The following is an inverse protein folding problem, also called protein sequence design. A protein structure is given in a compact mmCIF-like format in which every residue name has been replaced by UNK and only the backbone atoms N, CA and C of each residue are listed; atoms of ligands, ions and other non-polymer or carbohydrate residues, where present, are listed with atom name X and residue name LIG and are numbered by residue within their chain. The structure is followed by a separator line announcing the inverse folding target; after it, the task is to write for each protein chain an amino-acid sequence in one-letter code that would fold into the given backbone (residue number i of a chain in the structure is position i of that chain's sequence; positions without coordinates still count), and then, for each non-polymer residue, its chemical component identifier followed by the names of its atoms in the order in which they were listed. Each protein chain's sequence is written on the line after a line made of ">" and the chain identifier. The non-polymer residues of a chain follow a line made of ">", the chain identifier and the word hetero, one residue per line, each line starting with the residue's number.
data_IF_559175502911
#
_entry.id   IF_559175502911
#
_cell.length_a   1.000
_cell.length_b   1.000
_cell.length_c   1.000
_cell.angle_alpha   90.00
_cell.angle_beta   90.00
_cell.angle_gamma   90.00
#
_symmetry.space_group_name_H-M   'P 1'
#
loop_
_entity.id
_entity.type
_entity.pdbx_description
1 polymer ?
#
# COMPACT_ATOMS: atom_id res chain seq x y z
N UNK A 1 2.31 -14.18 -5.57
CA UNK A 1 1.32 -14.38 -4.74
C UNK A 1 0.00 -14.14 -5.78
N UNK A 2 -0.91 -14.96 -5.55
CA UNK A 2 -2.30 -14.55 -6.13
C UNK A 2 -2.93 -13.78 -5.17
N UNK A 3 -3.93 -13.16 -5.89
CA UNK A 3 -5.46 -11.97 -4.83
C UNK A 3 -5.75 -13.01 -3.83
N UNK A 4 -6.21 -14.14 -3.53
CA UNK A 4 -6.54 -14.58 -2.63
C UNK A 4 -5.88 -14.67 -1.74
N UNK A 5 -4.53 -15.77 -1.75
CA UNK A 5 -3.40 -16.11 -0.69
C UNK A 5 -3.15 -14.57 0.08
N UNK A 6 -2.80 -13.72 -1.16
CA UNK A 6 -2.82 -12.29 -0.64
C UNK A 6 -3.69 -11.83 0.53
N UNK A 7 -4.95 -11.59 0.32
CA UNK A 7 -5.76 -11.35 1.24
C UNK A 7 -6.02 -11.88 2.39
N UNK A 8 -5.96 -13.75 2.72
CA UNK A 8 -5.58 -14.23 3.36
C UNK A 8 -4.84 -14.17 4.09
N UNK A 9 -3.66 -13.75 4.42
CA UNK A 9 -2.57 -13.29 4.63
C UNK A 9 -2.57 -11.59 5.26
N UNK A 10 -2.75 -10.93 4.42
CA UNK A 10 -3.50 -9.39 4.91
C UNK A 10 -4.74 -9.81 6.27
N UNK A 11 -5.60 -10.70 6.04
CA UNK A 11 -6.39 -11.08 7.00
C UNK A 11 -6.17 -11.71 8.33
N UNK A 12 -4.97 -11.94 7.90
CA UNK A 12 -4.41 -13.28 9.45
C UNK A 12 -3.71 -12.59 10.10
N UNK A 13 -3.89 -12.91 11.28
CA UNK A 13 -2.94 -12.16 12.63
C UNK A 13 -1.57 -12.13 12.51
N UNK A 14 -1.11 -11.87 11.39
CA UNK A 14 0.53 -11.59 11.26
C UNK A 14 0.54 -10.02 11.80
N UNK A 15 1.09 -9.60 12.69
CA UNK A 15 1.99 -8.76 13.80
C UNK A 15 2.74 -7.92 12.95
N UNK A 16 3.77 -8.36 11.63
CA UNK A 16 4.33 -7.68 10.91
C UNK A 16 3.71 -6.85 9.76
N UNK A 17 4.27 -5.50 9.59
CA UNK A 17 4.53 -4.70 8.36
C UNK A 17 4.64 -6.21 7.33
N UNK A 18 3.52 -5.74 6.27
CA UNK A 18 3.48 -6.49 5.18
C UNK A 18 3.79 -5.42 4.16
N UNK A 19 4.51 -6.29 3.01
CA UNK A 19 5.27 -5.00 1.87
C UNK A 19 4.58 -5.80 0.73
N UNK A 20 4.16 -5.72 -0.57
CA UNK A 20 3.59 -5.72 -1.58
C UNK A 20 4.49 -5.33 -2.91
N UNK A 21 5.02 -6.24 -3.20
CA UNK A 21 6.34 -5.89 -4.70
C UNK A 21 5.26 -6.41 -5.88
N UNK A 22 5.09 -5.45 -6.34
CA UNK A 22 4.28 -5.35 -7.77
C UNK A 22 4.80 -4.03 -9.01
N UNK A 23 4.20 -4.48 -10.05
CA UNK A 23 4.07 -3.23 -11.23
C UNK A 23 2.52 -2.42 -11.03
N UNK A 24 3.03 -1.52 -11.35
CA UNK A 24 1.70 -0.75 -11.50
C UNK A 24 0.52 -0.67 -12.48
N UNK A 25 -0.43 -0.71 -11.67
CA UNK A 25 -1.90 -1.05 -12.04
C UNK A 25 -2.33 -2.26 -11.79
N UNK A 26 -1.45 -3.17 -11.18
CA UNK A 26 -1.94 -4.33 -11.04
C UNK A 26 -3.27 -4.49 -9.59
N UNK A 27 -3.29 -3.49 -8.89
CA UNK A 27 -4.52 -3.73 -8.33
C UNK A 27 -4.13 -3.83 -6.65
N UNK A 28 -3.20 -3.11 -6.41
CA UNK A 28 -2.17 -3.53 -5.01
C UNK A 28 -3.16 -2.88 -3.94
N UNK A 29 -3.57 -1.35 -4.58
CA UNK A 29 -4.50 -0.69 -3.24
C UNK A 29 -5.79 -1.46 -3.15
N UNK A 30 -6.33 -1.58 -4.44
CA UNK A 30 -7.82 -2.10 -4.75
C UNK A 30 -7.87 -3.55 -3.82
N UNK A 31 -6.91 -4.36 -3.85
CA UNK A 31 -6.98 -5.88 -3.01
C UNK A 31 -6.80 -5.61 -1.24
N UNK A 32 -6.02 -4.39 -0.89
CA UNK A 32 -5.61 -4.12 0.42
C UNK A 32 -7.58 -3.72 0.91
N UNK A 33 -7.56 -2.47 0.49
CA UNK A 33 -9.15 -1.88 0.46
C UNK A 33 -10.61 -2.73 0.41
N UNK A 34 -9.70 -4.16 -0.56
CA UNK A 34 -11.31 -4.91 -0.28
C UNK A 34 -11.41 -5.68 1.00
N UNK A 35 -9.64 -6.50 1.21
CA UNK A 35 -9.61 -7.11 2.22
C UNK A 35 -10.26 -6.01 3.58
N UNK A 36 -9.93 -4.88 4.20
CA UNK A 36 -10.56 -3.77 5.47
C UNK A 36 -12.57 -3.52 4.94
N UNK A 37 -12.71 -3.89 3.57
CA UNK A 37 -13.94 -3.65 3.69
C UNK A 37 -14.64 -4.78 4.08
N UNK A 38 -14.06 -6.26 3.95
CA UNK A 38 -14.55 -7.39 4.28
C UNK A 38 -14.75 -7.87 5.83
N UNK A 39 -13.44 -7.51 6.33
CA UNK A 39 -13.60 -7.32 7.71
C UNK A 39 -14.16 -6.12 8.53
N UNK A 40 -14.72 -5.22 7.93
CA UNK A 40 -15.50 -4.03 8.49
C UNK A 40 -14.51 -3.67 9.39
N UNK A 41 -13.45 -3.10 9.03
CA UNK A 41 -12.13 -2.10 9.42
C UNK A 41 -11.93 -1.27 8.77
N UNK A 42 -11.06 0.02 9.68
CA UNK A 42 -10.83 1.69 8.80
C UNK A 42 -9.72 0.92 7.75
N UNK A 43 -9.72 1.87 6.98
CA UNK A 43 -8.57 1.71 5.76
C UNK A 43 -8.33 3.55 5.54
N UNK A 44 -6.97 3.43 5.36
CA UNK A 44 -6.41 4.58 5.31
C UNK A 44 -5.09 4.61 4.48
N UNK A 45 -5.23 5.05 2.73
CA UNK A 45 -4.70 4.85 1.58
C UNK A 45 -3.65 6.25 1.99
N UNK A 46 -2.40 5.97 2.12
CA UNK A 46 -1.68 7.51 2.21
C UNK A 46 -0.78 6.86 1.25
N UNK A 47 -0.10 7.86 0.32
CA UNK A 47 0.97 7.82 -0.94
C UNK A 47 1.97 8.94 -0.69
N UNK A 48 2.76 8.06 -0.58
CA UNK A 48 4.00 8.82 0.31
C UNK A 48 4.95 9.62 -0.74
N UNK A 49 4.63 9.26 -2.03
CA UNK A 49 5.19 10.04 -3.36
C UNK A 49 4.38 11.48 -3.26
N UNK A 50 3.59 11.81 -2.49
CA UNK A 50 2.65 12.84 -2.49
C UNK A 50 3.10 13.78 -1.36
N UNK A 51 3.54 12.86 -0.14
CA UNK A 51 3.56 13.31 1.24
C UNK A 51 4.45 13.99 1.52
N UNK A 52 4.68 15.29 2.14
CA UNK A 52 5.76 15.70 2.98
C UNK A 52 5.88 15.38 4.57
N UNK A 53 6.99 15.80 5.11
CA UNK A 53 7.15 15.31 6.85
C UNK A 53 5.95 15.72 7.48
N UNK A 54 5.17 16.81 7.30
CA UNK A 54 4.25 17.21 8.10
C UNK A 54 3.14 16.42 8.15
N UNK A 55 2.64 15.77 7.11
CA UNK A 55 1.68 14.77 6.70
C UNK A 55 1.87 13.27 7.19
N UNK A 56 3.09 13.13 7.67
CA UNK A 56 3.12 12.22 8.17
C UNK A 56 3.63 12.29 10.17
N UNK A 57 4.18 13.08 10.07
CA UNK A 57 4.65 13.57 11.77
C UNK A 57 3.57 14.65 12.36
N UNK A 58 2.76 15.22 11.04
CA UNK A 58 1.96 16.31 11.71
C UNK A 58 2.53 17.25 11.83
N UNK A 59 1.59 18.54 12.18
CA UNK A 59 2.55 20.19 12.45
C UNK A 59 3.05 20.22 14.05
N UNK A 60 4.08 20.58 14.03
CA UNK A 60 4.47 21.24 15.49
C UNK A 60 3.79 21.66 16.10
N UNK A 61 3.65 22.36 17.30
CA UNK A 61 2.55 23.02 18.25
C UNK A 61 3.53 23.55 19.33
N UNK A 62 3.29 24.37 20.24
CA UNK A 62 4.04 24.66 21.35
C UNK A 62 2.96 24.55 22.49
N UNK A 63 3.57 23.56 23.41
CA UNK A 63 2.49 23.54 24.24
C UNK A 63 2.98 23.77 25.84
N UNK A 64 2.94 25.45 26.41
CA UNK A 64 3.79 25.74 27.60
C UNK A 64 5.37 25.97 27.13
N UNK A 65 6.48 25.02 27.37
CA UNK A 65 7.64 25.40 27.17
C UNK A 65 7.95 24.43 26.65
N UNK A 66 7.07 23.15 26.23
CA UNK A 66 7.48 21.99 25.11
C UNK A 66 6.91 22.24 23.79
N UNK A 67 7.25 21.36 22.94
CA UNK A 67 6.72 21.12 21.54
C UNK A 67 6.37 20.02 21.65
N UNK A 68 5.78 19.86 20.43
CA UNK A 68 4.57 18.87 20.61
C UNK A 68 3.84 18.72 19.01
N UNK A 69 3.81 17.09 18.59
CA UNK A 69 2.97 17.44 16.88
C UNK A 69 1.37 16.97 17.36
N UNK A 70 1.11 17.89 16.36
CA UNK A 70 -0.92 17.50 16.22
C UNK A 70 -0.69 16.61 15.18
N UNK A 71 -1.14 15.04 15.10
CA UNK A 71 -0.92 14.27 14.66
C UNK A 71 -1.92 14.40 13.46
N UNK A 72 -1.52 13.44 12.64
CA UNK A 72 -2.14 13.57 11.37
C UNK A 72 -3.87 13.21 11.70
N UNK A 73 -4.94 13.06 10.91
CA UNK A 73 -5.98 12.77 10.66
C UNK A 73 -5.88 11.16 10.73
N UNK A 74 -5.11 10.58 9.81
CA UNK A 74 -5.61 9.45 9.49
C UNK A 74 -4.64 8.33 11.33
N UNK A 75 -3.94 9.13 12.03
CA UNK A 75 -3.46 8.53 13.11
C UNK A 75 -4.37 8.06 13.88
N UNK A 76 -4.70 6.58 14.19
CA UNK A 76 -5.90 6.27 14.80
C UNK A 76 -5.79 6.77 16.35
N UNK A 77 -6.97 7.21 17.04
CA UNK A 77 -6.83 8.05 18.26
C UNK A 77 -7.62 6.99 19.30
N UNK A 78 -8.80 6.36 18.83
CA UNK A 78 -9.24 5.07 19.61
C UNK A 78 -8.62 3.84 19.69
N UNK A 79 -8.05 3.72 21.01
CA UNK A 79 -6.71 2.71 21.59
C UNK A 79 -7.70 1.13 20.58
N UNK A 80 -9.17 0.66 20.99
CA UNK A 80 -10.36 -0.37 20.58
C UNK A 80 -10.49 -0.10 19.10
N UNK A 81 -10.03 0.77 18.28
CA UNK A 81 -10.09 0.99 16.73
C UNK A 81 -9.39 -0.22 15.89
N UNK A 82 -9.33 -0.52 14.77
CA UNK A 82 -9.16 -1.47 13.83
C UNK A 82 -9.07 -1.43 12.62
N UNK A 83 -7.54 -1.38 11.91
CA UNK A 83 -7.96 -0.70 10.69
C UNK A 83 -6.78 -0.97 10.04
N UNK A 84 -6.32 -0.46 8.82
CA UNK A 84 -5.39 -0.62 8.16
C UNK A 84 -4.85 0.32 7.61
N UNK A 85 -3.08 1.10 8.05
CA UNK A 85 -2.54 1.79 7.57
C UNK A 85 -2.21 1.47 5.97
N UNK A 86 -1.82 2.03 4.90
CA UNK A 86 -1.64 1.34 3.37
C UNK A 86 -0.69 2.57 3.02
N UNK A 87 0.59 2.33 3.21
CA UNK A 87 1.58 3.22 2.64
C UNK A 87 1.69 2.64 1.12
N UNK A 88 1.26 3.29 0.16
CA UNK A 88 1.38 3.09 -1.75
C UNK A 88 2.89 4.01 -1.64
N UNK A 89 3.28 3.39 -2.21
CA UNK A 89 4.40 4.31 -3.29
C UNK A 89 5.75 4.35 -2.41
N UNK A 90 5.89 3.52 -1.66
CA UNK A 90 6.73 3.28 -0.58
C UNK A 90 7.98 4.04 -1.08
N UNK A 91 8.70 3.20 -2.20
CA UNK A 91 10.17 3.21 -2.70
C UNK A 91 10.55 4.57 -3.58
N UNK A 92 8.98 5.55 -3.56
CA UNK A 92 8.92 6.86 -4.13
C UNK A 92 9.04 7.88 -3.25
N UNK A 93 9.01 7.69 -1.78
CA UNK A 93 8.97 8.59 -1.06
C UNK A 93 10.27 9.48 -0.64
N UNK A 94 10.34 10.53 -0.24
CA UNK A 94 11.52 11.38 0.06
C UNK A 94 11.96 10.85 0.95
N UNK A 95 13.38 11.02 1.38
CA UNK A 95 14.03 10.33 2.19
C UNK A 95 13.69 10.54 3.50
N UNK A 96 13.34 11.82 3.67
CA UNK A 96 12.38 12.24 5.30
C UNK A 96 11.44 11.86 5.80
N UNK A 97 10.87 11.32 4.32
CA UNK A 97 9.01 10.67 4.82
C UNK A 97 9.52 9.15 4.99
N UNK A 98 10.08 9.02 4.27
CA UNK A 98 10.47 7.49 4.30
C UNK A 98 11.14 7.39 5.89
N UNK A 99 12.06 8.17 6.37
CA UNK A 99 12.62 8.01 7.75
C UNK A 99 11.32 8.35 9.04
N UNK A 100 10.21 8.83 8.51
CA UNK A 100 9.21 9.38 9.35
C UNK A 100 8.06 7.89 9.19
N UNK A 101 7.91 7.36 8.45
CA UNK A 101 7.20 5.87 7.73
C UNK A 101 7.84 5.16 8.47
N UNK A 102 9.38 5.13 8.84
CA UNK A 102 9.96 3.80 9.09
C UNK A 102 9.69 3.38 10.51
N UNK A 103 9.32 4.76 11.53
CA UNK A 103 9.00 4.42 13.12
C UNK A 103 7.80 3.98 13.19
N UNK A 104 6.90 4.06 12.26
CA UNK A 104 5.88 3.75 12.30
C UNK A 104 5.55 2.25 11.85
N UNK A 105 6.49 1.71 10.55
CA UNK A 105 6.16 0.34 10.32
C UNK A 105 7.26 -0.55 11.26
N UNK A 106 8.18 -0.26 11.91
CA UNK A 106 9.03 -0.67 12.84
C UNK A 106 8.67 -0.90 14.08
N UNK A 107 8.64 0.62 14.67
CA UNK A 107 8.20 0.21 16.43
C UNK A 107 6.58 0.41 16.58
N UNK A 108 5.63 0.74 15.15
CA UNK A 108 4.36 1.06 15.67
C UNK A 108 4.02 1.66 16.59
N UNK A 109 5.23 3.15 16.13
CA UNK A 109 4.84 4.19 16.91
C UNK A 109 4.61 5.31 16.41
N UNK A 110 4.26 6.48 16.28
CA UNK A 110 4.46 8.23 16.01
C UNK A 110 4.47 9.16 16.60
N UNK A 111 6.13 9.50 17.17
CA UNK A 111 6.10 10.59 18.42
C UNK A 111 5.56 10.15 19.62
N UNK A 112 5.89 8.66 20.05
CA UNK A 112 6.04 7.93 21.21
C UNK A 112 4.38 7.49 21.17
N UNK A 113 3.54 7.92 20.67
CA UNK A 113 2.31 7.32 20.49
C UNK A 113 2.30 5.84 19.85
N UNK A 114 1.21 4.62 20.59
CA UNK A 114 1.14 3.50 20.07
C UNK A 114 0.63 3.32 19.29
N UNK A 115 0.68 2.36 18.15
CA UNK A 115 -0.36 2.45 17.59
C UNK A 115 -1.35 1.04 18.01
N UNK A 116 -2.89 1.28 17.82
CA UNK A 116 -3.52 -0.04 18.35
C UNK A 116 -3.30 -0.97 17.85
N UNK A 117 -3.26 -2.07 18.59
CA UNK A 117 -2.81 -3.96 18.67
C UNK A 117 -3.81 -3.94 17.26
N UNK A 118 -5.06 -3.64 17.41
CA UNK A 118 -5.94 -3.90 15.97
C UNK A 118 -5.81 -3.11 14.76
N UNK A 119 -4.69 -2.59 14.89
CA UNK A 119 -4.67 -2.18 13.50
C UNK A 119 -2.91 -2.80 12.63
N UNK A 120 -3.34 -2.88 11.53
CA UNK A 120 -2.13 -3.25 10.15
C UNK A 120 -1.22 -2.39 9.43
N UNK A 121 -0.32 -2.79 9.22
CA UNK A 121 0.45 -2.10 8.63
C UNK A 121 0.83 -2.70 7.04
N UNK A 122 0.42 -2.04 5.47
CA UNK A 122 0.66 -3.01 4.27
C UNK A 122 1.25 -1.55 3.57
N UNK A 123 2.13 -1.87 3.55
CA UNK A 123 3.19 -1.30 2.28
C UNK A 123 2.77 -1.56 1.22
N UNK A 124 3.36 -0.61 0.13
CA UNK A 124 3.37 -0.96 -1.80
C UNK A 124 4.62 -0.80 -2.33
N UNK A 125 5.34 -1.37 -2.77
CA UNK A 125 6.30 -0.55 -3.37
C UNK A 125 6.26 -1.48 -5.22
N UNK A 126 6.77 -0.49 -6.10
CA UNK A 126 7.34 -0.56 -7.04
C UNK A 126 7.92 -1.47 -7.86
N UNK A 127 7.95 -2.89 -8.14
CA UNK A 127 9.04 -3.66 -8.83
C UNK A 127 9.84 -2.93 -9.81
N UNK A 128 9.31 -2.87 -10.86
CA UNK A 128 9.65 -2.55 -12.37
C UNK A 128 9.52 -0.76 -12.11
N UNK A 129 10.54 -0.22 -11.74
CA UNK A 129 10.34 1.87 -12.37
C UNK A 129 12.08 1.83 -12.97
N UNK A 130 11.48 2.07 -14.24
CA UNK A 130 12.66 2.56 -14.99
C UNK A 130 13.35 4.54 -15.00
N UNK A 131 13.02 4.87 -13.48
CA UNK A 131 12.95 5.96 -12.73
C UNK A 131 13.11 6.24 -11.41
N UNK A 132 13.88 6.94 -10.64
CA UNK A 132 14.39 7.07 -9.41
C UNK A 132 13.45 6.25 -8.15
N UNK A 133 13.51 4.99 -8.28
CA UNK A 133 13.67 4.50 -6.87
C UNK A 133 14.46 4.09 -6.27
N UNK A 134 14.01 4.97 -5.31
CA UNK A 134 15.38 5.03 -3.79
C UNK A 134 14.97 3.51 -3.23
N UNK A 135 16.19 2.72 -3.74
CA UNK A 135 16.66 1.53 -2.95
C UNK A 135 16.78 1.77 -1.32
N UNK A 136 15.86 1.03 -0.57
CA UNK A 136 15.63 0.87 0.44
C UNK A 136 16.68 0.03 1.21
N UNK A 137 17.20 0.50 2.54
CA UNK A 137 18.19 -0.19 3.16
C UNK A 137 17.78 -1.70 3.66
N UNK A 138 18.95 -2.51 3.24
CA UNK A 138 18.30 -3.99 3.67
C UNK A 138 18.27 -3.90 4.67
N UNK A 139 18.53 -3.29 6.07
CA UNK A 139 17.94 -3.86 7.23
C UNK A 139 17.03 -3.52 7.71
N UNK A 140 16.07 -2.31 6.76
CA UNK A 140 15.08 -2.22 7.27
C UNK A 140 13.91 -3.35 6.09
N UNK A 141 14.48 -3.30 4.97
CA UNK A 141 13.92 -4.32 4.36
C UNK A 141 13.47 -5.93 5.08
N UNK A 142 14.79 -6.65 5.88
CA UNK A 142 13.95 -7.48 6.77
C UNK A 142 13.59 -7.11 8.06
N UNK A 143 12.16 -6.23 8.13
CA UNK A 143 11.40 -6.12 9.02
C UNK A 143 9.96 -6.01 8.81
N UNK A 144 9.83 -6.45 7.42
CA UNK A 144 9.13 -6.39 6.63
C UNK A 144 8.71 -8.14 6.15
N UNK A 145 7.06 -8.26 6.07
CA UNK A 145 7.01 -9.86 5.54
C UNK A 145 6.83 -9.13 3.92
N UNK A 146 7.51 -9.49 2.80
CA UNK A 146 7.27 -9.52 1.40
C UNK A 146 6.60 -10.78 0.92
N UNK A 147 5.73 -9.85 0.14
CA UNK A 147 4.74 -10.69 -0.84
C UNK A 147 5.13 -9.90 -2.31
N UNK A 148 5.75 -10.72 -2.98
CA UNK A 148 5.42 -10.70 -4.95
C UNK A 148 3.52 -10.67 -5.34
N UNK A 149 3.03 -9.81 -5.10
CA UNK A 149 1.64 -9.76 -5.41
C UNK A 149 1.60 -9.54 -7.06
N UNK A 150 1.47 -11.22 -7.73
CA UNK A 150 0.94 -11.47 -9.08
C UNK A 150 -0.18 -11.97 -9.49
N UNK A 151 -0.81 -11.08 -9.56
CA UNK A 151 -2.48 -11.36 -10.39
C UNK A 151 -3.05 -12.07 -11.32
N UNK A 152 -3.56 -13.02 -11.42
CA UNK A 152 -3.64 -13.60 -12.30
C UNK A 152 -4.58 -13.47 -13.66
N UNK A 153 -4.52 -13.70 -14.85
CA UNK A 153 -5.85 -13.25 -15.92
C UNK A 153 -7.10 -13.56 -15.26
N UNK A 154 -7.35 -15.14 -14.40
CA UNK A 154 -8.23 -15.56 -14.42
C UNK A 154 -8.97 -14.68 -13.09
N UNK A 155 -8.01 -14.50 -12.25
CA UNK A 155 -8.56 -13.90 -11.24
C UNK A 155 -9.12 -12.45 -11.33
N UNK A 156 -8.55 -12.02 -12.30
CA UNK A 156 -8.81 -10.53 -12.94
C UNK A 156 -10.17 -10.74 -13.38
N UNK A 157 -10.19 -11.55 -14.37
CA UNK A 157 -11.56 -11.73 -15.05
C UNK A 157 -13.07 -12.55 -14.23
N UNK A 158 -12.24 -12.67 -13.28
CA UNK A 158 -13.47 -13.30 -12.19
C UNK A 158 -14.10 -12.09 -11.83
N UNK A 159 -13.00 -10.80 -11.12
CA UNK A 159 -13.57 -9.62 -10.45
C UNK A 159 -14.16 -8.69 -11.41
N UNK A 160 -13.56 -8.39 -12.83
CA UNK A 160 -14.21 -7.81 -13.63
C UNK A 160 -15.42 -8.32 -14.30
N UNK A 161 -15.95 -9.71 -14.46
CA UNK A 161 -16.84 -9.69 -14.66
C UNK A 161 -18.31 -9.60 -13.92
N UNK A 162 -18.12 -9.22 -12.58
CA UNK A 162 -19.18 -8.97 -11.75
C UNK A 162 -19.23 -7.18 -12.08
N UNK A 163 -18.39 -6.37 -12.54
CA UNK A 163 -18.15 -5.16 -11.96
C UNK A 163 -17.93 -4.34 -13.39
N UNK A 164 -17.35 -5.08 -14.82
CA UNK A 164 -16.88 -4.40 -15.85
C UNK A 164 -18.17 -4.58 -17.08
N UNK A 165 -18.03 -3.63 -17.92
CA UNK A 165 -18.72 -3.41 -19.60
C UNK A 165 -18.13 -5.44 -19.68
N UNK A 166 -19.50 -6.80 -19.98
CA UNK A 166 -19.40 -7.68 -20.99
C UNK A 166 -18.54 -7.38 -21.81
N UNK A 167 -18.78 -6.59 -22.75
CA UNK A 167 -17.59 -6.24 -23.92
C UNK A 167 -16.32 -6.35 -23.71
N UNK A 168 -15.92 -6.01 -22.35
CA UNK A 168 -14.67 -5.91 -22.11
C UNK A 168 -13.98 -6.69 -21.57
N UNK A 169 -14.96 -7.63 -20.61
CA UNK A 169 -14.55 -8.68 -20.25
C UNK A 169 -14.32 -9.82 -21.28
N UNK A 170 -15.54 -10.16 -22.13
CA UNK A 170 -14.89 -10.98 -23.28
C UNK A 170 -13.29 -10.48 -24.35
N UNK A 171 -13.34 -9.38 -24.58
CA UNK A 171 -12.29 -9.02 -25.64
C UNK A 171 -11.36 -9.65 -24.33
N UNK A 172 -10.90 -9.05 -23.51
CA UNK A 172 -9.68 -9.98 -22.50
C UNK A 172 -9.37 -11.41 -22.08
N UNK A 173 -10.66 -12.14 -22.03
CA UNK A 173 -10.59 -13.17 -22.22
C UNK A 173 -10.36 -14.49 -23.02
N UNK A 174 -10.31 -13.43 -24.37
CA UNK A 174 -9.74 -13.78 -25.86
C UNK A 174 -8.60 -13.05 -26.13
N UNK A 175 -7.85 -12.47 -25.16
CA UNK A 175 -6.80 -11.84 -25.32
C UNK A 175 -5.88 -11.27 -24.19
N UNK A 176 -5.50 -12.66 -23.21
CA UNK A 176 -5.24 -12.72 -21.66
C UNK A 176 -3.70 -12.05 -21.71
N UNK A 177 -2.99 -12.30 -22.54
CA UNK A 177 -1.53 -11.56 -22.83
C UNK A 177 -1.73 -10.11 -23.04
N UNK A 178 -2.80 -9.43 -22.57
CA UNK A 178 -2.37 -8.20 -22.79
C UNK A 178 -2.90 -7.55 -21.51
N UNK A 179 -3.21 -8.38 -20.59
CA UNK A 179 -2.83 -7.91 -18.88
C UNK A 179 -1.59 -8.31 -18.73
N UNK A 180 -0.79 -8.95 -19.34
CA UNK A 180 0.57 -9.20 -18.44
C UNK A 180 1.92 -8.53 -19.48
N UNK A 181 1.52 -7.89 -20.46
CA UNK A 181 2.19 -7.14 -21.52
C UNK A 181 3.04 -5.97 -20.45
N UNK A 182 4.34 -6.11 -20.80
CA UNK A 182 5.13 -5.12 -20.00
C UNK A 182 4.85 -4.01 -20.66
N UNK A 183 4.96 -2.85 -19.85
CA UNK A 183 4.33 -1.59 -20.09
C UNK A 183 5.46 -1.10 -21.28
N UNK A 184 6.93 -0.80 -21.47
CA UNK A 184 7.51 -1.14 -21.95
C UNK A 184 8.00 -1.59 -23.62
N UNK A 185 7.34 -2.60 -24.23
CA UNK A 185 6.92 -3.00 -25.35
C UNK A 185 5.75 -2.30 -26.29
N UNK A 186 4.63 -1.25 -25.84
CA UNK A 186 3.53 -1.00 -26.52
C UNK A 186 4.72 0.56 -27.03
N UNK A 187 4.97 0.02 -27.90
CA UNK A 187 5.75 1.37 -29.37
C UNK A 187 4.30 2.23 -30.11
N UNK A 188 4.01 2.65 -28.97
CA UNK A 188 3.48 4.35 -29.35
C UNK A 188 1.86 3.82 -30.39
N UNK A 189 0.99 2.98 -30.20
CA UNK A 189 0.32 3.52 -30.49
C UNK A 189 -0.51 3.76 -29.52
N UNK A 190 -0.36 5.40 -29.89
CA UNK A 190 -1.01 6.50 -29.44
C UNK A 190 -2.57 6.73 -29.89
N UNK A 191 -3.50 6.01 -29.09
CA UNK A 191 -5.20 5.99 -29.57
C UNK A 191 -4.91 7.70 -28.38
N UNK A 192 -5.30 8.58 -29.08
CA UNK A 192 -6.01 9.75 -28.53
C UNK A 192 -7.35 9.43 -27.88
#
# INVERSE_FOLDING_TARGET
>A
MDIKTTKHIISSNVTSSIMLHANHGVGKSSCVKQVAKNLGIEFFDIRLSQCDVGDIKGLPYREGETMKFAKPEWWPRNKNSKGILFFDELNRASKDVLQAVFEICLDRTLDGDKLPDGWKIVSAVNSHSDYDVLELDPALQDRWFHIDFSPTAKEWLDWASEKLNPAIVQFISQNQNLLDAPVGNLEAGRVY
#
